data_IF_582044682328
#
_entry.id   IF_582044682328
#
_cell.length_a   1.000
_cell.length_b   1.000
_cell.length_c   1.000
_cell.angle_alpha   90.00
_cell.angle_beta   90.00
_cell.angle_gamma   90.00
#
_symmetry.space_group_name_H-M   'P 1'
#
loop_
_entity.id
_entity.type
_entity.pdbx_description
1 polymer ?
#
# COMPACT_ATOMS: atom_id res chain seq x y z
N UNK A 1 6.44 -4.75 -14.48
CA UNK A 1 4.64 -4.72 -14.43
C UNK A 1 4.03 -4.39 -15.48
N UNK A 2 2.89 -4.21 -15.64
CA UNK A 2 2.44 -3.73 -16.96
C UNK A 2 0.75 -2.47 -16.49
N UNK A 3 1.43 -1.38 -16.18
CA UNK A 3 0.70 -0.17 -16.08
C UNK A 3 -0.60 -0.18 -16.82
N UNK A 4 -1.69 0.30 -16.98
CA UNK A 4 -2.67 1.09 -17.85
C UNK A 4 -3.31 2.54 -17.26
N UNK A 5 -3.63 3.34 -17.64
CA UNK A 5 -4.00 4.51 -17.16
C UNK A 5 -4.98 4.44 -16.61
N UNK A 6 -5.42 5.30 -15.55
CA UNK A 6 -6.97 5.26 -14.93
C UNK A 6 -7.37 4.02 -14.07
N UNK A 7 -6.64 3.28 -14.05
CA UNK A 7 -6.76 1.94 -13.28
C UNK A 7 -6.08 1.55 -11.99
N UNK A 8 -6.16 1.30 -11.26
CA UNK A 8 -6.01 0.84 -9.58
C UNK A 8 -5.32 -0.18 -9.86
N UNK A 9 -3.96 -0.43 -9.41
CA UNK A 9 -3.03 -1.57 -9.04
C UNK A 9 -2.84 -1.61 -7.44
N UNK A 10 -3.02 -2.96 -7.02
CA UNK A 10 -2.38 -3.56 -5.79
C UNK A 10 -0.95 -3.40 -6.07
N UNK A 11 -0.05 -2.71 -5.70
CA UNK A 11 1.57 -2.79 -5.60
C UNK A 11 1.97 -3.70 -4.52
N UNK A 12 3.04 -4.72 -3.81
CA UNK A 12 3.13 -5.20 -2.90
C UNK A 12 4.59 -5.67 -3.03
N UNK A 13 5.45 -5.53 -2.53
CA UNK A 13 6.61 -6.68 -2.58
C UNK A 13 6.99 -7.28 -0.70
N UNK A 14 7.32 -8.31 -0.32
CA UNK A 14 8.47 -8.65 0.32
C UNK A 14 9.30 -9.08 0.95
N UNK A 15 9.88 -8.86 1.56
CA UNK A 15 11.27 -9.48 1.72
C UNK A 15 12.22 -10.98 1.98
N UNK A 16 13.17 -11.04 1.29
CA UNK A 16 13.58 -12.41 1.01
C UNK A 16 13.80 -12.82 2.71
N UNK A 17 13.13 -14.08 3.01
CA UNK A 17 13.14 -15.23 3.75
C UNK A 17 12.59 -14.58 5.14
N UNK A 18 11.49 -13.70 5.02
CA UNK A 18 11.01 -13.01 6.22
C UNK A 18 11.53 -12.01 6.79
N UNK A 19 12.86 -11.76 6.11
CA UNK A 19 13.36 -10.54 7.02
C UNK A 19 12.69 -9.06 7.06
N UNK A 20 13.56 -8.88 8.55
CA UNK A 20 12.81 -7.49 9.06
C UNK A 20 13.26 -6.26 7.69
N UNK A 21 12.46 -5.74 7.36
CA UNK A 21 12.53 -4.55 6.34
C UNK A 21 12.82 -3.00 7.50
N UNK A 22 11.85 -2.75 8.42
CA UNK A 22 11.77 -1.92 8.67
C UNK A 22 11.88 -1.97 10.54
N UNK A 23 13.23 -1.99 11.28
CA UNK A 23 13.65 -2.42 12.32
C UNK A 23 12.98 -1.24 13.39
N UNK A 24 12.70 0.04 12.86
CA UNK A 24 12.26 1.22 13.89
C UNK A 24 11.98 2.62 13.12
N UNK A 25 11.58 2.75 13.75
CA UNK A 25 10.52 4.15 13.60
C UNK A 25 11.06 4.38 12.02
N UNK A 26 12.25 4.89 12.46
CA UNK A 26 13.30 5.89 10.77
C UNK A 26 13.15 5.15 9.90
N UNK A 27 13.16 3.83 9.86
CA UNK A 27 13.06 2.85 8.06
C UNK A 27 11.85 3.46 7.69
N UNK A 28 10.60 3.37 8.80
CA UNK A 28 9.38 3.50 7.83
C UNK A 28 9.31 4.71 7.28
N UNK A 29 9.69 6.11 8.33
CA UNK A 29 9.78 7.43 7.62
C UNK A 29 10.42 7.26 6.46
N UNK A 30 11.74 6.69 6.81
CA UNK A 30 12.63 7.10 5.57
C UNK A 30 12.03 6.39 3.97
N UNK A 31 11.39 5.16 4.33
CA UNK A 31 11.03 4.58 2.97
C UNK A 31 9.79 5.28 2.38
N UNK A 32 8.74 6.25 3.30
CA UNK A 32 7.75 7.20 2.96
C UNK A 32 8.41 8.57 2.35
N UNK A 33 9.73 9.28 2.87
CA UNK A 33 10.32 10.01 2.14
C UNK A 33 10.73 9.51 0.84
N UNK A 34 11.22 8.11 0.65
CA UNK A 34 11.38 7.50 -0.64
C UNK A 34 10.12 7.46 -1.35
N UNK A 35 9.39 7.56 -0.93
CA UNK A 35 7.90 7.17 -1.72
C UNK A 35 7.85 8.47 -2.63
N UNK A 36 7.61 9.51 -1.38
CA UNK A 36 6.98 10.80 -1.99
C UNK A 36 8.16 11.52 -2.98
N UNK A 37 9.63 10.97 -2.96
CA UNK A 37 10.07 11.88 -3.91
C UNK A 37 10.38 11.14 -4.94
N UNK A 38 10.20 9.45 -5.17
CA UNK A 38 10.57 8.78 -6.62
C UNK A 38 8.75 8.26 -7.04
N UNK A 39 8.31 7.88 -6.35
CA UNK A 39 6.38 7.79 -6.61
C UNK A 39 5.60 8.78 -7.24
N UNK A 40 5.62 9.52 -6.29
CA UNK A 40 4.22 10.50 -6.26
C UNK A 40 4.41 11.96 -7.70
N UNK A 41 6.09 11.59 -8.36
CA UNK A 41 5.88 12.16 -9.99
C UNK A 41 5.13 11.25 -10.71
N UNK A 42 4.80 10.29 -10.31
CA UNK A 42 4.21 9.09 -11.60
C UNK A 42 3.19 8.42 -11.16
N UNK A 43 2.53 8.37 -9.69
CA UNK A 43 1.46 7.92 -9.36
C UNK A 43 0.75 8.47 -8.41
N UNK A 44 -0.61 8.35 -8.17
CA UNK A 44 -1.46 8.59 -7.25
C UNK A 44 -1.44 7.38 -6.76
N UNK A 45 -1.38 7.81 -5.58
CA UNK A 45 -1.29 6.58 -4.24
C UNK A 45 -2.28 6.65 -3.45
N UNK A 46 -2.83 5.69 -3.52
CA UNK A 46 -4.56 5.45 -3.02
C UNK A 46 -4.47 4.97 -1.58
N UNK A 47 -3.89 4.43 -1.17
CA UNK A 47 -4.01 3.96 0.33
C UNK A 47 -2.80 3.02 0.30
N UNK A 48 -1.72 2.95 1.66
CA UNK A 48 -0.98 2.11 1.64
C UNK A 48 -0.60 1.30 3.26
N UNK A 49 -0.18 0.19 3.50
CA UNK A 49 0.14 -0.29 4.21
C UNK A 49 1.83 -0.77 4.48
N UNK A 50 2.41 0.18 5.34
CA UNK A 50 4.06 -0.79 5.29
C UNK A 50 3.93 -1.71 6.87
N UNK A 51 4.41 -3.08 6.35
CA UNK A 51 4.57 -3.67 7.78
C UNK A 51 5.72 -4.17 7.74
N UNK A 52 6.29 -5.15 8.67
CA UNK A 52 7.84 -4.86 9.15
C UNK A 52 8.28 -5.90 8.19
N UNK A 53 8.16 -6.66 7.76
CA UNK A 53 8.41 -7.49 6.44
C UNK A 53 8.22 -7.27 4.94
N UNK A 54 7.17 -6.25 5.09
CA UNK A 54 6.18 -6.09 3.32
C UNK A 54 5.64 -5.04 3.98
N UNK A 55 5.09 -4.50 2.11
CA UNK A 55 5.07 -3.30 2.11
C UNK A 55 3.54 -4.11 1.00
N UNK A 56 2.17 -2.97 1.32
CA UNK A 56 1.28 -3.06 0.26
C UNK A 56 0.78 -1.11 -0.33
N UNK A 57 0.38 -1.34 -1.50
CA UNK A 57 -0.07 -0.04 -1.84
C UNK A 57 -1.12 -0.35 -2.85
N UNK A 58 -2.37 0.35 -2.93
CA UNK A 58 -2.99 1.44 -4.18
C UNK A 58 -2.53 2.12 -4.80
N UNK A 59 -2.12 2.25 -5.96
CA UNK A 59 -1.80 3.04 -7.35
C UNK A 59 -2.33 2.88 -8.51
N UNK A 60 -2.38 4.22 -8.98
CA UNK A 60 -2.95 4.71 -10.03
C UNK A 60 -1.94 5.67 -10.84
N UNK A 61 -1.28 4.99 -12.00
CA UNK A 61 -1.09 5.93 -12.90
C UNK A 61 -1.00 7.28 -13.16
N UNK A 62 -0.25 8.53 -12.96
CA UNK A 62 -0.78 9.53 -13.51
C UNK A 62 -1.28 9.74 -14.86
N UNK A 63 -0.53 9.12 -15.81
CA UNK A 63 -0.63 9.38 -17.06
C UNK A 63 -0.02 8.62 -18.50
N UNK A 64 -0.22 8.82 -19.45
CA UNK A 64 0.86 7.86 -20.58
C UNK A 64 2.25 8.12 -20.21
N UNK A 65 2.81 8.98 -20.06
CA UNK A 65 4.20 9.49 -20.03
C UNK A 65 4.99 8.87 -19.10
N UNK A 66 3.75 9.42 -17.77
CA UNK A 66 4.57 8.42 -16.56
C UNK A 66 4.64 7.23 -16.41
N UNK A 67 3.45 6.56 -17.09
CA UNK A 67 3.78 4.53 -17.23
C UNK A 67 4.64 4.33 -17.97
N UNK A 68 5.14 5.17 -18.70
CA UNK A 68 6.67 4.41 -18.92
C UNK A 68 7.80 4.57 -17.88
N UNK A 69 7.63 5.50 -17.39
CA UNK A 69 8.77 5.69 -15.90
C UNK A 69 8.05 4.80 -14.66
N UNK A 70 7.21 4.40 -14.58
CA UNK A 70 6.69 3.65 -13.64
C UNK A 70 6.89 2.39 -12.94
N UNK A 71 7.70 1.92 -13.40
CA UNK A 71 8.52 0.43 -13.28
C UNK A 71 9.77 1.08 -12.59
N UNK A 72 10.53 1.91 -13.44
CA UNK A 72 11.80 2.26 -13.36
C UNK A 72 11.83 3.56 -11.85
N UNK A 73 10.68 3.78 -11.48
CA UNK A 73 10.61 4.77 -10.40
C UNK A 73 10.54 3.59 -9.07
N UNK A 74 9.76 2.35 -9.42
CA UNK A 74 9.46 1.38 -8.18
C UNK A 74 10.83 0.77 -7.95
N UNK A 75 11.59 0.01 -9.05
CA UNK A 75 13.23 -0.11 -9.29
C UNK A 75 13.57 0.47 -8.46
N UNK A 76 14.08 2.34 -8.76
CA UNK A 76 14.58 2.73 -7.85
C UNK A 76 14.67 2.96 -6.53
N UNK A 77 13.60 3.08 -5.78
CA UNK A 77 12.84 3.43 -4.34
C UNK A 77 13.94 1.84 -4.03
N UNK A 78 13.28 1.00 -4.46
CA UNK A 78 13.59 -0.59 -3.53
C UNK A 78 14.83 -1.11 -3.78
N UNK A 79 15.60 -0.30 -4.89
CA UNK A 79 17.02 -1.11 -4.98
C UNK A 79 17.82 0.05 -4.18
N UNK A 80 17.49 1.65 -4.02
CA UNK A 80 18.04 2.58 -3.30
C UNK A 80 18.19 2.49 -1.65
N UNK A 81 16.47 1.62 -1.05
CA UNK A 81 16.20 1.38 0.45
C UNK A 81 16.93 0.62 0.26
N UNK A 82 17.04 -0.94 -0.17
CA UNK A 82 17.87 -1.62 -0.26
C UNK A 82 19.44 -1.35 0.24
N UNK A 83 20.09 -0.62 -0.44
CA UNK A 83 21.57 -0.21 -0.06
C UNK A 83 21.72 0.64 1.18
N UNK A 84 20.60 1.11 1.65
CA UNK A 84 20.64 2.07 3.22
C UNK A 84 20.65 1.28 4.10
N UNK A 85 19.30 0.36 4.24
CA UNK A 85 19.31 -0.57 4.76
C UNK A 85 20.74 -1.44 4.84
N UNK A 86 21.02 -2.38 4.00
CA UNK A 86 22.38 -2.97 3.82
C UNK A 86 23.43 -2.53 4.81
N UNK A 87 23.66 -0.87 4.23
CA UNK A 87 24.40 -0.51 4.72
C UNK A 87 24.86 -0.37 6.24
N UNK A 88 23.06 0.35 6.99
CA UNK A 88 23.03 0.41 7.93
C UNK A 88 23.16 -1.15 9.14
N UNK A 89 22.75 -2.36 8.28
CA UNK A 89 22.70 -3.52 8.67
C UNK A 89 23.79 -4.38 9.05
N UNK A 90 25.24 -3.88 8.13
CA UNK A 90 26.30 -4.52 7.50
C UNK A 90 25.95 -6.07 7.05
N UNK A 91 24.96 -5.59 5.96
CA UNK A 91 24.27 -6.85 5.61
C UNK A 91 24.62 -6.71 3.61
N UNK A 92 24.40 -7.80 2.76
CA UNK A 92 24.49 -7.48 1.56
C UNK A 92 23.43 -8.54 0.84
N UNK A 93 23.63 -8.21 -0.54
CA UNK A 93 22.23 -9.09 -1.13
C UNK A 93 20.95 -8.27 -0.94
N UNK A 94 19.66 -8.97 -1.85
CA UNK A 94 18.36 -8.40 -2.20
C UNK A 94 18.20 -8.55 -0.70
N UNK A 95 17.34 -7.39 -0.26
CA UNK A 95 16.36 -7.26 0.98
C UNK A 95 14.74 -7.75 -0.11
N UNK A 96 14.86 -7.05 -0.74
CA UNK A 96 12.96 -7.70 -1.37
C UNK A 96 12.93 -8.86 -2.57
N UNK A 97 12.26 -9.80 -2.33
CA UNK A 97 11.62 -10.43 -3.61
C UNK A 97 12.43 -9.90 -5.25
N UNK A 98 12.43 -10.80 -5.74
CA UNK A 98 12.74 -10.50 -7.19
C UNK A 98 11.11 -10.05 -7.59
N UNK A 99 10.69 -9.67 -9.01
CA UNK A 99 9.84 -9.08 -9.14
C UNK A 99 8.55 -8.65 -8.12
N UNK A 100 8.16 -6.92 -7.87
CA UNK A 100 7.50 -6.44 -7.34
C UNK A 100 6.06 -7.06 -7.84
N UNK A 101 5.04 -7.75 -6.77
CA UNK A 101 3.37 -7.83 -7.60
C UNK A 101 3.00 -6.87 -7.34
N UNK A 102 2.59 -6.28 -8.84
CA UNK A 102 0.96 -5.59 -9.09
C UNK A 102 -0.14 -6.52 -9.66
N UNK A 103 -1.29 -5.70 -9.07
CA UNK A 103 -2.82 -6.73 -9.48
C UNK A 103 -3.21 -5.42 -10.03
N UNK A 104 -3.88 -6.08 -11.02
CA UNK A 104 -4.78 -5.13 -11.38
C UNK A 104 -6.32 -5.11 -10.89
N UNK A 105 -6.71 -4.10 -9.90
CA UNK A 105 -7.79 -4.39 -9.59
C UNK A 105 -9.36 -4.07 -10.10
N UNK A 106 -9.20 -3.35 -11.27
CA UNK A 106 -10.00 -3.19 -12.44
C UNK A 106 -10.27 -4.79 -13.24
N UNK A 107 -9.65 -5.37 -13.57
CA UNK A 107 -9.51 -6.71 -13.84
C UNK A 107 -9.58 -8.19 -13.37
N UNK A 108 -9.53 -8.04 -12.10
CA UNK A 108 -9.29 -8.73 -11.11
C UNK A 108 -10.52 -9.66 -10.99
N UNK A 109 -11.76 -9.14 -11.32
CA UNK A 109 -12.76 -9.75 -10.66
C UNK A 109 -13.11 -11.61 -10.86
N UNK A 110 -12.25 -11.75 -12.21
CA UNK A 110 -12.88 -12.75 -12.08
C UNK A 110 -12.20 -14.42 -11.17
N UNK A 111 -10.70 -13.78 -10.39
CA UNK A 111 -10.74 -14.46 -9.16
C UNK A 111 -11.40 -14.30 -8.06
N UNK A 112 -12.73 -13.21 -7.52
CA UNK A 112 -13.84 -13.23 -6.38
C UNK A 112 -14.88 -13.27 -8.04
N UNK A 113 -15.81 -14.60 -7.97
CA UNK A 113 -16.49 -14.33 -9.16
C UNK A 113 -18.36 -14.07 -8.47
N UNK A 114 -18.56 -13.42 -7.82
CA UNK A 114 -19.13 -12.67 -7.15
C UNK A 114 -18.90 -11.28 -6.84
N UNK A 115 -18.28 -10.32 -6.92
CA UNK A 115 -18.02 -9.49 -6.47
C UNK A 115 -18.10 -8.33 -7.46
N UNK A 116 -18.65 -7.11 -7.89
CA UNK A 116 -18.39 -5.86 -8.91
C UNK A 116 -17.29 -5.34 -8.63
N UNK A 117 -16.61 -4.65 -9.41
CA UNK A 117 -15.28 -3.96 -9.29
C UNK A 117 -14.89 -2.93 -7.92
N UNK A 118 -16.22 -1.85 -7.99
CA UNK A 118 -15.87 -1.26 -6.81
C UNK A 118 -16.11 -2.07 -5.07
N UNK A 119 -16.84 -3.48 -5.40
CA UNK A 119 -16.66 -4.06 -4.21
C UNK A 119 -15.34 -4.58 -4.11
N UNK A 120 -14.42 -5.20 -5.26
CA UNK A 120 -13.13 -6.12 -4.97
C UNK A 120 -12.04 -4.52 -5.01
N UNK A 121 -12.03 -3.40 -5.21
CA UNK A 121 -11.19 -2.17 -4.95
C UNK A 121 -11.05 -1.67 -3.09
N UNK A 122 -12.59 -2.01 -2.84
CA UNK A 122 -13.12 -1.37 -1.51
C UNK A 122 -12.78 -3.02 -0.44
N UNK A 123 -12.69 -4.00 -0.96
CA UNK A 123 -12.11 -4.72 -0.26
C UNK A 123 -10.47 -4.86 -0.44
N UNK A 124 -9.90 -4.22 -1.32
CA UNK A 124 -8.38 -4.50 -1.05
C UNK A 124 -7.92 -3.31 -0.52
N UNK A 125 -8.59 -2.05 -0.37
CA UNK A 125 -9.02 -0.84 0.77
C UNK A 125 -8.61 -1.83 2.12
N UNK A 126 -9.46 -2.21 2.57
CA UNK A 126 -9.97 -2.95 4.06
C UNK A 126 -9.05 -3.97 4.03
N UNK A 127 -8.94 -5.01 3.47
CA UNK A 127 -7.41 -5.55 3.46
C UNK A 127 -6.42 -4.99 3.76
N UNK A 128 -5.82 -4.33 3.28
CA UNK A 128 -4.79 -3.73 3.41
C UNK A 128 -4.59 -2.81 4.77
N UNK A 129 -5.69 -2.31 5.08
CA UNK A 129 -5.33 -1.70 6.13
C UNK A 129 -5.92 -2.67 7.43
N UNK A 130 -6.38 -3.56 7.07
CA UNK A 130 -6.70 -4.71 8.35
C UNK A 130 -5.30 -5.22 8.49
N UNK A 131 -4.69 -5.01 7.82
CA UNK A 131 -3.51 -6.14 7.73
C UNK A 131 -2.77 -6.64 9.52
N UNK A 132 -2.67 -5.02 10.21
CA UNK A 132 -1.40 -5.08 10.87
C UNK A 132 -2.48 -5.75 12.13
N UNK A 133 -3.88 -5.53 12.38
CA UNK A 133 -4.57 -6.42 12.93
C UNK A 133 -4.72 -8.06 12.37
N UNK A 134 -4.27 -8.12 11.34
CA UNK A 134 -4.65 -9.66 11.79
C UNK A 134 -3.15 -10.48 11.52
N UNK A 135 -1.75 -9.61 11.93
CA UNK A 135 -0.82 -10.40 12.17
C UNK A 135 -0.49 -10.32 13.34
N UNK A 136 -1.58 -9.50 14.61
CA UNK A 136 -1.16 -8.88 15.75
C UNK A 136 -0.11 -8.63 16.25
N UNK A 137 0.31 -7.25 15.18
CA UNK A 137 1.55 -6.35 15.53
C UNK A 137 0.42 -5.49 16.42
N UNK A 138 -1.38 -4.94 16.49
CA UNK A 138 -1.49 -4.11 17.13
C UNK A 138 -3.01 -4.66 17.81
N UNK A 139 -3.85 -4.18 18.45
CA UNK A 139 -5.13 -4.71 18.44
C UNK A 139 -6.19 -3.84 18.43
N UNK A 140 -5.90 -2.25 18.13
CA UNK A 140 -6.61 -1.58 17.43
C UNK A 140 -6.06 -0.81 16.39
N UNK A 141 -6.25 -0.68 15.15
CA UNK A 141 -5.85 -0.59 14.10
C UNK A 141 -5.30 0.91 14.19
N UNK A 142 -6.13 1.88 14.52
CA UNK A 142 -5.23 3.00 15.36
C UNK A 142 -3.92 3.39 15.65
N UNK A 143 -3.70 2.11 16.62
CA UNK A 143 -2.04 2.25 16.98
C UNK A 143 -1.08 2.13 15.84
N UNK A 144 -1.49 1.38 14.91
CA UNK A 144 -0.91 1.17 13.50
C UNK A 144 -0.45 2.31 12.47
N UNK A 145 0.62 3.79 12.91
CA UNK A 145 1.15 4.46 12.01
C UNK A 145 1.42 4.52 10.89
N UNK A 146 1.74 3.18 10.68
CA UNK A 146 2.42 3.39 9.36
C UNK A 146 1.40 3.05 8.23
N UNK A 147 0.39 2.61 8.19
CA UNK A 147 -0.69 2.87 7.01
C UNK A 147 -1.32 3.93 7.10
N UNK A 148 -2.16 4.14 6.09
CA UNK A 148 -2.97 5.01 5.49
C UNK A 148 -4.04 5.05 6.44
N UNK A 149 -4.58 4.20 6.67
CA UNK A 149 -5.81 4.00 7.58
C UNK A 149 -6.30 5.26 8.53
N UNK A 150 -5.34 5.87 9.43
CA UNK A 150 -5.04 7.26 10.07
C UNK A 150 -5.58 8.13 9.24
N UNK A 151 -5.34 8.36 7.87
CA UNK A 151 -6.03 9.41 7.13
C UNK A 151 -7.01 8.89 7.03
N UNK A 152 -7.29 8.02 6.52
CA UNK A 152 -8.87 7.73 6.09
C UNK A 152 -9.60 7.67 7.05
N UNK A 153 -9.37 7.56 8.35
CA UNK A 153 -10.45 7.53 9.61
C UNK A 153 -10.40 8.78 10.18
N UNK A 154 -9.83 9.96 9.54
CA UNK A 154 -10.06 11.46 9.70
C UNK A 154 -9.57 11.53 11.20
N UNK A 155 -7.93 10.85 11.59
CA UNK A 155 -7.32 10.99 12.92
C UNK A 155 -6.25 11.81 12.52
N UNK A 156 -5.63 11.28 11.38
CA UNK A 156 -4.47 12.02 10.82
C UNK A 156 -4.66 12.87 9.40
N UNK A 157 -4.11 13.70 9.40
CA UNK A 157 -4.27 14.87 8.21
C UNK A 157 -2.88 14.50 7.12
N UNK A 158 -2.84 12.94 6.82
CA UNK A 158 -1.94 12.51 5.91
C UNK A 158 -2.09 12.85 4.27
N UNK A 159 -0.74 13.57 3.93
CA UNK A 159 -0.69 14.29 2.95
C UNK A 159 -0.10 12.75 1.68
N UNK A 160 0.14 12.26 1.59
CA UNK A 160 0.84 11.43 0.93
C UNK A 160 -0.56 10.44 0.02
N UNK A 161 -1.63 10.04 0.40
CA UNK A 161 -2.87 9.65 -0.06
C UNK A 161 -3.73 10.68 -0.68
N UNK A 162 -3.95 10.54 -2.52
CA UNK A 162 -4.69 11.08 -2.80
C UNK A 162 -6.04 10.44 -2.33
N UNK A 163 -6.58 10.95 -1.23
CA UNK A 163 -8.26 9.70 -0.28
C UNK A 163 -9.43 10.29 -1.19
N UNK A 164 -9.70 11.91 -1.68
CA UNK A 164 -10.34 12.24 -2.85
C UNK A 164 -11.24 11.43 -3.72
N UNK A 165 -10.16 11.11 -4.32
CA UNK A 165 -9.96 9.75 -5.48
C UNK A 165 -10.61 8.67 -4.92
N UNK A 166 -10.05 8.13 -3.57
CA UNK A 166 -11.13 7.15 -2.89
C UNK A 166 -12.33 7.24 -2.96
N UNK A 167 -12.59 8.19 -2.45
CA UNK A 167 -14.00 8.69 -1.64
C UNK A 167 -14.82 8.75 -2.87
N UNK A 168 -14.63 9.74 -4.12
CA UNK A 168 -15.34 9.47 -5.57
C UNK A 168 -15.33 7.96 -5.89
N UNK A 169 -14.21 7.18 -6.01
CA UNK A 169 -14.09 5.62 -6.62
C UNK A 169 -14.90 4.99 -6.51
N UNK A 170 -15.10 5.22 -4.71
CA UNK A 170 -15.54 3.93 -4.31
C UNK A 170 -17.06 4.61 -2.75
N UNK A 171 -17.49 5.52 -3.76
CA UNK A 171 -18.36 6.42 -2.66
C UNK A 171 -18.73 6.02 -1.62
N UNK A 172 -17.93 6.71 -1.13
CA UNK A 172 -17.89 7.03 0.74
C UNK A 172 -17.00 7.95 1.26
N UNK A 173 -17.56 8.58 2.25
CA UNK A 173 -16.70 10.00 3.21
C UNK A 173 -15.82 8.84 3.67
N UNK A 174 -14.53 9.82 4.47
CA UNK A 174 -13.53 9.18 5.44
C UNK A 174 -13.69 9.75 6.92
N UNK A 175 -13.60 9.08 7.92
CA UNK A 175 -14.01 9.38 9.10
C UNK A 175 -15.17 7.88 9.54
N UNK A 176 -16.03 8.68 10.29
CA UNK A 176 -16.82 7.58 11.04
C UNK A 176 -17.19 6.94 9.70
N UNK A 177 -17.86 6.82 8.85
CA UNK A 177 -18.26 5.93 7.90
C UNK A 177 -17.34 4.65 7.60
N UNK A 178 -15.99 5.74 6.69
CA UNK A 178 -14.93 4.57 6.82
C UNK A 178 -14.22 3.65 8.30
N UNK A 179 -14.94 3.89 9.69
CA UNK A 179 -14.30 3.24 10.33
C UNK A 179 -15.40 2.36 10.49
N UNK A 180 -16.40 2.73 10.15
CA UNK A 180 -17.43 1.29 10.00
C UNK A 180 -17.74 0.56 9.37
N UNK A 181 -17.48 0.27 7.93
CA UNK A 181 -16.98 -0.06 6.97
C UNK A 181 -15.76 -0.77 7.17
N UNK A 182 -14.62 -0.46 7.91
CA UNK A 182 -13.33 -1.83 8.28
C UNK A 182 -13.72 -2.10 8.91
N UNK A 183 -14.47 -1.80 10.02
CA UNK A 183 -14.97 -2.86 11.14
C UNK A 183 -16.03 -3.69 10.51
N UNK A 184 -17.10 -3.44 9.92
CA UNK A 184 -17.89 -4.79 9.38
C UNK A 184 -17.03 -5.95 8.84
N UNK A 185 -16.02 -5.50 7.46
CA UNK A 185 -15.20 -6.30 6.98
C UNK A 185 -14.37 -7.31 8.15
N UNK A 186 -13.43 -6.45 9.54
CA UNK A 186 -12.96 -6.66 9.96
C UNK A 186 -13.67 -8.64 10.74
N UNK A 187 -15.48 -8.46 10.67
CA UNK A 187 -15.78 -9.73 11.06
C UNK A 187 -16.14 -10.96 9.89
N UNK A 188 -15.96 -10.90 8.67
CA UNK A 188 -15.78 -11.47 7.48
C UNK A 188 -14.63 -11.83 7.33
N UNK A 189 -13.24 -11.66 7.92
CA UNK A 189 -11.87 -11.90 7.45
C UNK A 189 -11.63 -13.31 8.71
N UNK A 190 -12.62 -13.07 9.69
CA UNK A 190 -12.94 -14.38 10.40
C UNK A 190 -12.55 -15.76 9.68
N UNK A 191 -11.52 -16.25 9.55
CA UNK A 191 -11.56 -17.74 8.55
C UNK A 191 -10.86 -18.58 10.42
#
# INVERSE_FOLDING_TARGET
MNFEVENLYHLYNRSNNNQIVFHHHENYIYFLGKIRKEWLPYFDIIAYCLMPTHFHFIVSVKGIQQKEKANYAVGKLLSSYTRANNKENNSHGSLFQQKTKSKNLHTAFDIKKYLNTSNYILYCLNYIHTNPLKDNLVSDLKDWQYSSYLDYAALRNGTLCNITIAEELLNFKRGVEFIQFTKLAENDYKF
#
